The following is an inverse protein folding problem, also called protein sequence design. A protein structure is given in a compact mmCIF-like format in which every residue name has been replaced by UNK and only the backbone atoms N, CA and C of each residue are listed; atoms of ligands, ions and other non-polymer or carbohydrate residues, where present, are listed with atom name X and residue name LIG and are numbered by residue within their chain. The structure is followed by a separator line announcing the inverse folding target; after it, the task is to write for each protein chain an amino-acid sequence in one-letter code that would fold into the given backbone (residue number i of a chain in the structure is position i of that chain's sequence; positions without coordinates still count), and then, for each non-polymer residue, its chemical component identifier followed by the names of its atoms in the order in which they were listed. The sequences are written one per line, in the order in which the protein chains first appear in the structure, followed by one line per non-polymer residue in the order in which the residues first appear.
data_IF_280726779782
#
_entry.id   IF_280726779782
#
_cell.length_a   1.000
_cell.length_b   1.000
_cell.length_c   1.000
_cell.angle_alpha   90.00
_cell.angle_beta   90.00
_cell.angle_gamma   90.00
#
_symmetry.space_group_name_H-M   'P 1'
#
loop_
_entity.id
_entity.type
_entity.pdbx_description
1 polymer ?
#
# COMPACT_ATOMS: atom_id res chain seq x y z
N UNK A 1 21.16 3.45 -32.17
CA UNK A 1 21.70 2.32 -31.66
C UNK A 1 21.17 2.71 -30.13
N UNK A 2 20.68 1.62 -29.60
CA UNK A 2 20.45 1.74 -27.94
C UNK A 2 18.88 1.90 -27.58
N UNK A 3 17.90 1.98 -28.86
CA UNK A 3 16.24 1.73 -29.08
C UNK A 3 16.04 0.01 -28.02
N UNK A 4 16.40 -0.77 -28.26
CA UNK A 4 15.90 -2.02 -27.95
C UNK A 4 16.75 -2.45 -26.52
N UNK A 5 17.31 -1.56 -26.58
CA UNK A 5 17.98 -1.90 -24.98
C UNK A 5 16.96 -1.01 -23.86
N UNK A 6 16.97 -0.30 -23.88
CA UNK A 6 16.22 0.87 -23.54
C UNK A 6 14.57 0.05 -23.21
N UNK A 7 14.21 -0.28 -24.60
CA UNK A 7 12.79 -1.18 -24.58
C UNK A 7 12.75 -1.85 -23.49
N UNK A 8 13.96 -2.76 -23.52
CA UNK A 8 13.92 -4.11 -22.97
C UNK A 8 14.36 -3.55 -20.99
N UNK A 9 14.75 -2.79 -21.14
CA UNK A 9 14.60 -1.91 -19.49
C UNK A 9 13.31 -1.33 -18.83
N UNK A 10 12.47 -0.83 -19.84
CA UNK A 10 11.13 -0.41 -19.82
C UNK A 10 10.32 -0.96 -19.41
N UNK A 11 10.05 -2.56 -20.14
CA UNK A 11 9.51 -3.85 -19.73
C UNK A 11 9.59 -4.46 -18.74
N UNK A 12 11.43 -4.31 -18.76
CA UNK A 12 11.77 -5.16 -16.81
C UNK A 12 11.15 -4.39 -15.86
N UNK A 13 11.12 -3.12 -16.06
CA UNK A 13 10.74 -2.24 -14.86
C UNK A 13 9.04 -2.40 -14.85
N UNK A 14 8.13 -1.93 -15.57
CA UNK A 14 6.67 -2.45 -15.74
C UNK A 14 6.80 -3.66 -15.10
N UNK A 15 7.44 -4.66 -15.59
CA UNK A 15 7.22 -6.25 -14.54
C UNK A 15 7.31 -6.01 -12.93
N UNK A 16 8.17 -5.52 -12.92
CA UNK A 16 9.10 -5.37 -11.18
C UNK A 16 7.51 -4.45 -11.04
N UNK A 17 6.81 -3.55 -11.24
CA UNK A 17 5.94 -3.07 -10.67
C UNK A 17 4.82 -3.89 -10.59
N UNK A 18 4.11 -4.34 -11.83
CA UNK A 18 3.16 -5.12 -12.39
C UNK A 18 2.82 -6.41 -10.79
N UNK A 19 4.28 -7.30 -10.74
CA UNK A 19 4.42 -8.22 -10.17
C UNK A 19 4.69 -8.38 -9.10
N UNK A 20 6.00 -7.50 -8.58
CA UNK A 20 6.39 -7.91 -7.22
C UNK A 20 6.00 -6.16 -6.38
N UNK A 21 6.23 -5.04 -6.91
CA UNK A 21 5.72 -3.79 -5.95
C UNK A 21 4.47 -3.93 -5.50
N UNK A 22 3.26 -3.96 -6.54
CA UNK A 22 2.06 -4.11 -6.51
C UNK A 22 1.41 -5.72 -6.18
N UNK A 23 2.40 -6.64 -5.73
CA UNK A 23 1.60 -7.85 -5.66
C UNK A 23 0.74 -7.76 -4.57
N UNK A 24 -0.68 -8.45 -4.42
CA UNK A 24 -1.54 -8.37 -3.97
C UNK A 24 -1.18 -8.68 -2.17
N UNK A 25 -0.36 -9.15 -1.84
CA UNK A 25 0.09 -9.66 -0.55
C UNK A 25 1.10 -8.67 0.37
N UNK A 26 1.45 -7.94 -0.58
CA UNK A 26 2.29 -6.80 -0.11
C UNK A 26 1.36 -5.84 0.14
N UNK A 27 0.27 -5.21 -0.70
CA UNK A 27 -0.83 -4.25 -0.32
C UNK A 27 -1.35 -4.94 1.27
N UNK A 28 -1.53 -5.85 1.51
CA UNK A 28 -2.25 -6.44 2.25
C UNK A 28 -1.65 -6.06 3.62
N UNK A 29 -0.27 -6.84 3.33
CA UNK A 29 0.49 -6.77 4.82
C UNK A 29 0.76 -4.65 4.97
N UNK A 30 1.05 -4.13 3.77
CA UNK A 30 0.96 -2.66 4.41
C UNK A 30 -0.14 -2.30 4.88
N UNK A 31 -1.58 -2.48 4.25
CA UNK A 31 -2.42 -2.33 4.79
C UNK A 31 -2.85 -2.08 6.75
N UNK A 32 -2.10 -3.27 7.29
CA UNK A 32 -2.15 -4.08 8.34
C UNK A 32 -0.99 -3.30 9.37
N UNK A 33 -0.30 -3.49 8.50
CA UNK A 33 0.70 -2.03 9.39
C UNK A 33 0.02 -0.61 9.31
N UNK A 34 -0.29 -0.53 8.39
CA UNK A 34 -0.54 1.54 8.55
C UNK A 34 -1.80 1.42 9.24
N UNK A 35 -3.04 0.45 9.27
CA UNK A 35 -3.96 0.33 10.77
C UNK A 35 -3.65 0.14 11.85
N UNK A 36 -2.44 -0.65 12.13
CA UNK A 36 -1.79 -0.82 13.38
C UNK A 36 -1.37 0.58 13.67
N UNK A 37 -0.53 0.99 12.79
CA UNK A 37 0.23 2.76 13.63
C UNK A 37 -0.81 3.80 13.63
N UNK A 38 -2.17 3.32 13.00
CA UNK A 38 -3.15 4.43 13.29
C UNK A 38 -3.66 4.34 14.73
N UNK A 39 -4.17 2.99 14.65
CA UNK A 39 -4.68 2.72 15.95
C UNK A 39 -3.60 3.00 16.95
N UNK A 40 -2.71 3.15 17.44
CA UNK A 40 -1.19 3.27 18.04
C UNK A 40 -1.09 4.99 18.17
N UNK A 41 -1.29 5.64 17.18
CA UNK A 41 -1.50 6.81 17.32
C UNK A 41 -2.81 7.67 17.81
N UNK A 42 -3.85 7.13 17.55
CA UNK A 42 -4.90 6.90 18.28
C UNK A 42 -4.83 6.54 19.72
N UNK A 43 -4.66 5.45 20.57
CA UNK A 43 -4.50 5.39 21.72
C UNK A 43 -3.16 6.26 22.23
N UNK A 44 -2.56 6.72 21.71
CA UNK A 44 -1.43 7.30 22.28
C UNK A 44 -2.03 8.52 22.44
N UNK A 45 -2.84 9.08 21.54
CA UNK A 45 -3.75 10.40 22.15
C UNK A 45 -4.25 10.58 23.13
N UNK A 46 -5.17 9.49 23.11
CA UNK A 46 -6.04 9.16 23.99
C UNK A 46 -5.33 9.19 25.67
N UNK A 47 -3.45 8.53 25.64
CA UNK A 47 -3.22 8.39 26.86
C UNK A 47 -3.02 6.76 27.21
N UNK A 48 -3.35 6.36 26.40
CA UNK A 48 -3.99 4.55 26.43
C UNK A 48 -2.83 3.72 26.45
N UNK A 49 -1.60 4.33 25.51
CA UNK A 49 -0.50 3.88 24.91
C UNK A 49 0.59 4.55 25.45
N UNK A 50 1.66 3.60 25.67
CA UNK A 50 3.12 4.27 25.95
C UNK A 50 3.91 3.26 25.20
N UNK A 51 4.77 4.19 24.49
CA UNK A 51 5.91 3.71 23.56
C UNK A 51 7.40 4.65 23.97
N UNK A 52 8.29 4.52 23.19
CA UNK A 52 9.58 4.84 23.83
C UNK A 52 9.48 6.61 23.22
N UNK A 53 10.60 7.24 23.11
CA UNK A 53 10.52 8.61 23.12
C UNK A 53 10.68 8.83 21.80
N UNK A 54 11.16 7.73 20.49
CA UNK A 54 11.51 7.59 19.25
C UNK A 54 10.15 7.49 18.70
N UNK A 55 9.51 6.64 18.92
CA UNK A 55 8.14 6.12 18.56
C UNK A 55 7.04 6.88 19.06
N UNK A 56 7.45 7.58 20.51
CA UNK A 56 6.38 8.81 20.90
C UNK A 56 6.20 9.69 19.58
N UNK A 57 7.27 10.24 19.20
CA UNK A 57 7.75 11.44 18.28
C UNK A 57 7.31 11.16 17.32
N UNK A 58 7.30 10.06 16.53
CA UNK A 58 6.66 9.72 15.01
C UNK A 58 5.38 9.18 15.34
N UNK A 59 4.15 8.98 16.14
CA UNK A 59 3.60 8.80 16.21
C UNK A 59 3.01 10.06 16.74
N UNK A 60 3.17 10.86 17.25
CA UNK A 60 2.60 12.71 17.74
C UNK A 60 2.61 13.31 15.98
N UNK A 61 3.36 12.85 14.90
CA UNK A 61 2.77 13.33 13.41
C UNK A 61 4.27 14.67 12.97
N UNK A 62 4.47 14.33 11.86
CA UNK A 62 5.71 14.43 11.29
C UNK A 62 6.40 16.36 11.42
N UNK A 63 4.93 16.59 12.10
CA UNK A 63 4.83 18.47 12.34
C UNK A 63 5.46 18.48 13.54
N UNK A 64 6.75 18.52 13.71
CA UNK A 64 7.47 18.76 15.32
C UNK A 64 8.70 17.55 14.72
N UNK A 65 8.54 16.78 14.26
CA UNK A 65 9.87 15.56 14.52
C UNK A 65 11.06 15.88 14.29
N UNK A 66 12.21 16.34 15.00
CA UNK A 66 13.50 16.89 14.78
C UNK A 66 14.23 15.82 13.44
N UNK A 67 15.03 16.02 12.68
CA UNK A 67 15.99 15.35 12.39
C UNK A 67 16.69 14.14 13.11
N UNK A 68 17.22 14.56 14.37
CA UNK A 68 17.58 13.18 15.00
C UNK A 68 16.37 12.21 15.74
N UNK A 69 15.28 12.63 15.79
CA UNK A 69 14.25 11.47 16.19
C UNK A 69 13.44 10.91 14.54
N UNK A 70 13.62 11.77 13.72
CA UNK A 70 13.74 10.89 12.51
C UNK A 70 14.50 9.85 12.44
N UNK A 71 16.20 10.36 12.60
CA UNK A 71 16.92 9.33 12.27
C UNK A 71 17.40 8.12 13.54
N UNK A 72 16.65 8.27 14.61
CA UNK A 72 16.71 7.21 16.07
C UNK A 72 15.46 6.43 15.22
N UNK A 73 14.89 6.37 14.70
CA UNK A 73 14.02 5.36 14.07
C UNK A 73 14.77 4.35 12.77
N UNK A 74 14.30 3.48 13.32
CA UNK A 74 14.42 1.88 12.05
C UNK A 74 13.69 1.29 12.21
N UNK A 75 14.18 -0.07 11.46
CA UNK A 75 12.79 -0.59 11.24
C UNK A 75 13.19 -2.36 12.68
N UNK A 76 14.37 -1.93 13.53
CA UNK A 76 14.44 -2.58 14.45
C UNK A 76 13.73 -1.97 15.92
N UNK A 77 13.55 -0.21 15.97
CA UNK A 77 12.82 -0.04 17.02
C UNK A 77 11.54 -0.23 16.65
N UNK A 78 11.17 -0.16 15.38
CA UNK A 78 9.16 -0.48 14.68
C UNK A 78 8.97 -1.88 15.35
N UNK A 79 9.85 -2.62 14.79
CA UNK A 79 9.53 -4.42 14.96
C UNK A 79 9.52 -4.22 16.44
N UNK A 80 10.36 -3.97 17.50
CA UNK A 80 10.18 -4.09 19.20
C UNK A 80 8.87 -3.50 19.45
N UNK A 81 8.17 -2.22 18.81
CA UNK A 81 7.48 -1.68 19.33
C UNK A 81 5.81 -2.56 18.90
N UNK A 82 5.97 -3.17 17.82
CA UNK A 82 4.70 -4.48 17.24
C UNK A 82 4.86 -5.29 17.95
N UNK A 83 6.10 -5.91 18.40
CA UNK A 83 6.14 -6.75 19.17
C UNK A 83 5.46 -6.86 20.59
N UNK A 84 5.85 -5.90 21.14
CA UNK A 84 5.19 -5.20 22.54
C UNK A 84 3.57 -4.56 21.99
N UNK A 85 3.01 -4.36 21.42
CA UNK A 85 1.89 -3.99 21.03
C UNK A 85 0.78 -5.19 20.79
N UNK A 86 1.34 -6.35 20.02
CA UNK A 86 0.89 -7.85 20.29
C UNK A 86 -0.09 -8.08 21.20
N UNK A 87 0.62 -7.65 22.54
CA UNK A 87 -0.16 -8.33 23.68
C UNK A 87 -0.74 -6.61 24.36
N UNK A 88 -0.66 -5.80 23.60
CA UNK A 88 -1.51 -4.76 24.12
C UNK A 88 -3.24 -5.10 24.65
N UNK A 89 -3.89 -4.23 25.84
CA UNK A 89 -5.17 -4.60 26.27
C UNK A 89 -6.27 -4.56 24.60
N UNK A 90 -5.83 -3.34 23.91
CA UNK A 90 -6.59 -2.73 22.66
C UNK A 90 -6.24 -3.97 21.62
N UNK A 91 -7.85 -4.63 21.68
CA UNK A 91 -8.01 -5.65 20.62
C UNK A 91 -7.54 -5.61 19.27
N UNK A 92 -7.67 -4.22 18.78
CA UNK A 92 -7.53 -3.89 17.36
C UNK A 92 -5.71 -3.54 17.00
N UNK A 93 -5.32 -2.63 18.21
CA UNK A 93 -4.03 -3.10 18.13
C UNK A 93 -3.23 -4.30 18.36
N UNK A 94 -3.53 -5.05 19.45
CA UNK A 94 -2.93 -6.76 19.36
C UNK A 94 -2.71 -7.45 18.26
N UNK A 95 -4.56 -7.76 17.74
CA UNK A 95 -4.95 -8.17 16.53
C UNK A 95 -3.96 -7.97 15.25
N UNK A 96 -3.77 -6.95 15.04
CA UNK A 96 -3.09 -6.22 13.78
C UNK A 96 -1.71 -6.37 13.74
N UNK A 97 -1.04 -6.05 14.99
CA UNK A 97 0.29 -6.41 15.21
C UNK A 97 0.99 -7.96 15.07
N UNK A 98 -0.52 -8.78 15.95
CA UNK A 98 -0.14 -10.17 15.67
C UNK A 98 -0.33 -10.46 14.51
N UNK A 99 -0.94 -10.28 13.82
CA UNK A 99 -1.16 -10.34 12.03
C UNK A 99 0.18 -9.77 11.62
N UNK A 100 0.55 -8.99 11.62
CA UNK A 100 1.93 -8.52 11.06
C UNK A 100 3.10 -9.14 11.38
N UNK A 101 3.41 -9.68 12.55
CA UNK A 101 4.25 -10.80 13.02
C UNK A 101 4.42 -11.69 12.60
N UNK A 102 2.92 -12.75 12.25
CA UNK A 102 2.65 -14.03 12.51
C UNK A 102 2.61 -13.83 11.19
N UNK A 103 2.46 -13.24 10.11
CA UNK A 103 1.92 -13.45 8.49
C UNK A 103 0.66 -13.81 8.62
N UNK A 104 -0.26 -13.11 9.21
CA UNK A 104 -1.67 -14.20 9.30
C UNK A 104 -2.38 -12.67 8.90
N UNK A 105 -1.83 -12.53 6.97
CA UNK A 105 -2.08 -11.30 6.23
C UNK A 105 -3.85 -11.30 6.13
N UNK A 106 -4.61 -10.00 5.59
CA UNK A 106 -5.83 -10.12 5.26
C UNK A 106 -6.00 -10.61 3.77
N UNK A 107 -7.34 -11.51 3.53
CA UNK A 107 -7.48 -11.36 1.85
C UNK A 107 -7.53 -10.43 1.06
N UNK A 108 -6.88 -10.29 -0.17
CA UNK A 108 -7.61 -9.70 -1.35
C UNK A 108 -8.33 -10.06 -2.38
N UNK A 109 -9.16 -8.98 -2.75
CA UNK A 109 -10.17 -9.59 -3.95
C UNK A 109 -9.77 -8.40 -5.03
N UNK A 110 -9.74 -8.78 -6.22
CA UNK A 110 -9.40 -8.28 -7.41
C UNK A 110 -10.66 -7.28 -8.02
N UNK A 111 -10.81 -5.78 -7.52
CA UNK A 111 -11.85 -5.19 -8.12
C UNK A 111 -12.04 -4.30 -9.71
N UNK A 112 -10.47 -4.82 -10.23
CA UNK A 112 -10.27 -3.94 -11.26
C UNK A 112 -11.03 -4.17 -12.67
N UNK A 113 -11.67 -3.14 -13.30
CA UNK A 113 -12.67 -2.93 -14.20
C UNK A 113 -14.08 -2.85 -13.91
N UNK A 114 -14.13 -2.79 -12.05
CA UNK A 114 -15.73 -2.49 -11.79
C UNK A 114 -15.58 -1.22 -11.68
N UNK A 115 -16.64 -0.52 -11.69
CA UNK A 115 -16.74 1.27 -11.67
C UNK A 115 -16.50 1.43 -9.95
N UNK A 116 -16.32 2.95 -9.84
CA UNK A 116 -16.24 3.46 -9.09
C UNK A 116 -17.28 2.99 -7.92
N UNK A 117 -17.95 3.43 -8.16
CA UNK A 117 -19.68 2.85 -7.68
C UNK A 117 -20.03 1.87 -7.01
N UNK A 118 -19.66 0.98 -8.22
CA UNK A 118 -20.06 -1.12 -8.18
C UNK A 118 -18.70 -1.28 -6.56
N UNK A 119 -17.22 -0.40 -6.67
CA UNK A 119 -16.27 -0.82 -5.53
C UNK A 119 -16.62 -0.10 -4.35
N UNK A 120 -17.34 1.15 -4.37
CA UNK A 120 -17.75 1.56 -2.51
C UNK A 120 -19.06 0.68 -2.43
N UNK A 121 -20.02 0.49 -3.36
CA UNK A 121 -21.28 -0.09 -2.81
C UNK A 121 -20.83 -1.67 -1.92
N UNK A 122 -19.88 -2.49 -2.59
CA UNK A 122 -19.24 -3.98 -2.25
C UNK A 122 -17.85 -3.71 -1.08
N UNK A 123 -17.78 -1.94 -0.92
CA UNK A 123 -16.67 -2.31 0.23
C UNK A 123 -17.90 -2.01 1.29
N UNK A 124 -19.24 -0.79 1.16
CA UNK A 124 -19.86 -0.86 2.35
C UNK A 124 -20.62 -2.44 2.50
N UNK A 125 -21.08 -3.26 1.73
CA UNK A 125 -21.46 -4.09 2.33
C UNK A 125 -20.35 -5.22 2.64
N UNK A 126 -19.08 -5.53 2.38
CA UNK A 126 -18.05 -6.23 3.30
C UNK A 126 -18.02 -5.40 4.57
N UNK A 127 -17.68 -4.05 4.69
CA UNK A 127 -17.89 -3.39 6.10
C UNK A 127 -19.44 -3.70 6.80
N UNK A 128 -20.08 -4.01 6.71
CA UNK A 128 -21.44 -4.37 7.20
C UNK A 128 -21.91 -5.78 7.94
N UNK A 129 -21.24 -6.63 7.04
CA UNK A 129 -20.41 -8.06 7.40
C UNK A 129 -19.33 -8.36 8.12
N UNK A 130 -18.35 -7.22 8.29
CA UNK A 130 -17.64 -7.57 9.27
C UNK A 130 -17.85 -7.13 10.66
N UNK A 131 -18.41 -6.08 10.65
CA UNK A 131 -19.34 -5.78 11.78
C UNK A 131 -19.99 -6.43 12.49
N UNK A 132 -20.84 -7.19 11.55
CA UNK A 132 -21.64 -8.07 12.43
C UNK A 132 -21.17 -9.46 13.16
N UNK A 133 -19.22 -9.49 13.00
CA UNK A 133 -18.66 -10.04 13.29
C UNK A 133 -17.87 -9.90 14.40
N UNK A 134 -18.39 -8.73 15.01
CA UNK A 134 -17.73 -7.87 16.00
C UNK A 134 -16.14 -7.47 15.42
N UNK A 135 -15.74 -7.07 15.12
CA UNK A 135 -14.37 -6.39 14.17
C UNK A 135 -15.13 -4.95 13.66
N UNK A 136 -13.96 -4.46 14.11
CA UNK A 136 -13.75 -2.35 13.76
C UNK A 136 -13.86 -2.29 11.98
N UNK A 137 -14.79 -2.18 11.07
CA UNK A 137 -14.50 -2.22 9.58
C UNK A 137 -13.41 -1.40 9.27
N UNK A 138 -13.56 0.06 9.88
CA UNK A 138 -12.01 0.92 9.36
C UNK A 138 -10.89 0.17 9.42
N UNK A 139 -10.46 -0.24 10.02
CA UNK A 139 -9.06 -1.24 10.48
C UNK A 139 -9.33 -2.24 9.60
N UNK A 140 -10.17 -3.31 9.38
CA UNK A 140 -10.08 -4.37 8.43
C UNK A 140 -10.24 -4.94 7.39
N UNK A 141 -11.52 -3.95 6.77
CA UNK A 141 -12.00 -3.71 5.52
C UNK A 141 -11.64 -2.75 4.93
N UNK A 142 -11.30 -2.83 3.47
CA UNK A 142 -10.20 -1.03 2.74
C UNK A 142 -10.36 -1.41 1.71
N UNK A 143 -10.60 -0.77 0.56
CA UNK A 143 -10.32 -0.30 -0.74
C UNK A 143 -9.13 0.25 -0.89
N UNK A 144 -7.98 -0.61 -1.79
CA UNK A 144 -6.59 0.08 -2.51
C UNK A 144 -6.58 0.25 -3.85
N UNK A 145 -6.22 1.26 -4.45
CA UNK A 145 -6.03 1.59 -5.44
C UNK A 145 -4.46 1.73 -6.03
N UNK A 146 -4.16 0.88 -6.54
CA UNK A 146 -2.68 0.91 -7.39
C UNK A 146 -2.56 1.56 -8.55
N UNK A 147 -2.10 2.53 -8.92
CA UNK A 147 -1.86 3.28 -10.32
C UNK A 147 -0.23 2.57 -10.69
N UNK A 148 -0.17 2.25 -11.95
CA UNK A 148 1.27 1.36 -12.36
C UNK A 148 1.42 2.26 -13.73
N UNK A 149 2.33 3.07 -13.98
CA UNK A 149 2.84 3.48 -15.21
C UNK A 149 4.14 2.37 -15.13
N UNK A 150 4.21 1.66 -17.12
CA UNK A 150 5.79 1.33 -16.93
C UNK A 150 6.63 2.29 -17.44
N UNK A 151 5.74 3.52 -18.13
CA UNK A 151 6.81 4.20 -18.48
C UNK A 151 6.20 6.34 -17.96
N UNK A 152 6.85 6.84 -17.45
CA UNK A 152 6.14 8.41 -17.21
C UNK A 152 6.93 9.23 -17.85
N UNK A 153 6.35 9.86 -18.54
CA UNK A 153 6.96 11.11 -18.73
C UNK A 153 7.38 11.78 -17.28
N UNK A 154 8.44 11.84 -16.96
CA UNK A 154 8.93 13.11 -16.35
C UNK A 154 8.69 14.60 -17.17
N UNK A 155 10.05 15.26 -16.43
CA UNK A 155 9.82 16.35 -17.22
C UNK A 155 10.13 16.53 -18.86
N UNK A 156 11.28 15.18 -19.19
CA UNK A 156 11.74 15.48 -20.60
C UNK A 156 11.94 13.72 -20.99
N UNK A 157 11.12 13.01 -20.34
CA UNK A 157 11.15 11.45 -20.95
C UNK A 157 12.33 11.07 -20.92
N UNK A 158 12.62 10.03 -21.93
CA UNK A 158 14.13 9.30 -22.33
C UNK A 158 14.14 9.72 -23.78
N UNK A 159 14.74 10.69 -23.91
CA UNK A 159 15.08 11.47 -25.49
C UNK A 159 16.79 10.19 -25.85
N UNK A 160 16.38 9.82 -27.76
CA UNK A 160 17.25 9.27 -27.99
C UNK A 160 17.66 10.65 -29.48
N UNK A 161 19.26 10.62 -29.02
CA UNK A 161 20.23 11.17 -30.05
C UNK A 161 19.63 10.60 -31.72
N UNK A 162 18.46 11.62 -32.42
CA UNK A 162 18.33 11.30 -33.99
C UNK A 162 19.19 12.04 -34.44
N UNK A 163 19.87 12.10 -35.92
CA UNK A 163 20.59 12.98 -36.94
C UNK A 163 19.55 14.21 -36.95
N UNK A 164 18.16 14.34 -37.20
CA UNK A 164 17.46 15.47 -36.79
C UNK A 164 18.09 16.19 -35.44
N UNK A 165 18.10 15.93 -34.36
CA UNK A 165 18.20 15.65 -32.91
C UNK A 165 17.57 15.30 -31.61
N UNK A 166 16.83 15.73 -30.50
CA UNK A 166 16.82 14.53 -29.69
C UNK A 166 14.91 14.24 -29.68
N UNK A 167 14.19 13.14 -29.71
CA UNK A 167 13.17 12.91 -29.58
C UNK A 167 13.07 11.71 -28.41
N UNK A 168 12.06 11.75 -28.23
CA UNK A 168 11.61 10.93 -27.15
C UNK A 168 10.89 9.40 -27.27
N UNK A 169 11.46 8.53 -26.54
CA UNK A 169 11.42 7.15 -26.95
C UNK A 169 10.35 6.30 -26.99
N UNK A 170 9.27 6.94 -26.60
CA UNK A 170 7.54 6.76 -26.44
C UNK A 170 6.82 7.45 -28.50
N UNK A 171 7.54 8.01 -28.76
CA UNK A 171 7.24 8.64 -30.30
C UNK A 171 7.70 7.81 -31.21
N UNK A 172 8.95 6.70 -31.02
CA UNK A 172 9.83 6.31 -31.87
C UNK A 172 9.98 4.77 -31.42
N UNK A 173 9.26 4.43 -30.44
CA UNK A 173 8.14 3.10 -30.19
C UNK A 173 7.11 2.73 -29.70
N UNK A 174 6.61 1.97 -30.17
CA UNK A 174 5.41 1.91 -30.37
C UNK A 174 4.69 0.72 -29.14
N UNK A 175 5.48 0.12 -28.50
CA UNK A 175 6.03 -0.87 -27.30
C UNK A 175 5.65 0.17 -26.47
N UNK A 176 6.60 1.30 -26.24
CA UNK A 176 6.76 2.18 -24.54
C UNK A 176 5.98 3.05 -24.79
N UNK A 177 5.00 3.53 -25.81
CA UNK A 177 4.02 4.15 -26.23
C UNK A 177 2.55 3.65 -25.24
N UNK A 178 2.40 2.27 -25.54
CA UNK A 178 1.74 1.64 -24.56
C UNK A 178 2.01 1.22 -23.47
N UNK A 179 3.22 1.22 -22.81
CA UNK A 179 3.87 0.73 -21.66
C UNK A 179 3.41 2.25 -20.60
N UNK A 180 3.22 3.92 -21.10
CA UNK A 180 2.57 5.35 -20.57
C UNK A 180 1.68 5.60 -20.27
N UNK A 181 1.11 4.02 -20.95
CA UNK A 181 -0.78 4.39 -19.90
C UNK A 181 -0.66 3.70 -19.08
N UNK A 182 -1.62 4.48 -17.78
CA UNK A 182 -1.53 3.59 -16.50
C UNK A 182 -2.54 2.61 -16.57
N UNK A 183 -2.14 1.34 -15.80
CA UNK A 183 -2.72 0.16 -15.45
C UNK A 183 -3.13 0.75 -13.97
N UNK A 184 -4.65 0.86 -13.34
CA UNK A 184 -5.30 1.01 -11.94
C UNK A 184 -5.26 -0.22 -11.91
N UNK A 185 -5.24 -0.96 -10.69
CA UNK A 185 -5.81 -2.23 -10.66
C UNK A 185 -6.27 -1.59 -8.81
N UNK A 186 -7.41 -2.09 -8.78
CA UNK A 186 -8.50 -1.94 -7.62
C UNK A 186 -8.70 -3.36 -6.98
N UNK A 187 -8.45 -3.39 -4.95
CA UNK A 187 -8.05 -4.20 -4.42
C UNK A 187 -9.02 -3.98 -3.44
N UNK A 188 -10.03 -5.12 -3.14
CA UNK A 188 -10.29 -4.94 -1.34
C UNK A 188 -9.66 -5.96 -0.91
N UNK A 189 -9.31 -5.30 0.53
CA UNK A 189 -8.73 -5.95 1.62
C UNK A 189 -9.45 -6.03 2.43
N UNK A 190 -10.12 -7.39 3.33
CA UNK A 190 -10.59 -7.85 4.09
C UNK A 190 -10.51 -9.10 4.75
N UNK A 191 -10.84 -9.34 6.10
CA UNK A 191 -10.48 -10.65 7.20
C UNK A 191 -10.86 -11.82 6.37
N UNK A 192 -10.02 -12.69 6.39
CA UNK A 192 -10.78 -14.38 6.32
C UNK A 192 -11.72 -14.77 6.30
N UNK A 193 -12.50 -14.42 8.14
CA UNK A 193 -13.35 -14.93 8.04
C UNK A 193 -14.90 -14.15 7.72
N UNK A 194 -14.68 -12.97 6.70
CA UNK A 194 -15.94 -12.16 6.40
C UNK A 194 -16.12 -12.83 4.51
N UNK A 195 -17.02 -13.83 4.31
CA UNK A 195 -17.35 -14.43 3.00
C UNK A 195 -17.85 -13.45 2.05
N UNK A 196 -17.52 -13.25 1.51
CA UNK A 196 -17.94 -12.58 -0.42
C UNK A 196 -19.22 -12.96 -0.99
N UNK A 197 -19.19 -14.55 -0.78
CA UNK A 197 -20.30 -14.83 -1.28
C UNK A 197 -21.58 -13.62 -1.41
N UNK A 198 -22.45 -13.72 -2.69
CA UNK A 198 -23.29 -12.70 -3.01
C UNK A 198 -23.13 -11.75 -2.96
N UNK A 199 -21.61 -11.05 -2.55
CA UNK A 199 -21.65 -9.90 -2.73
C UNK A 199 -20.73 -9.06 -4.53
N UNK A 200 -19.95 -10.16 -4.66
CA UNK A 200 -18.95 -10.17 -5.73
C UNK A 200 -19.51 -10.92 -7.05
#
# INVERSE_FOLDING_TARGET
KGLAAIEHYLIVRYFMYAQIYNHAKNLAATWVLERAFDRARMLLHQGALMADATMTAWLKGVQGLSLDQYLAADDDVLMYHLQRWQSHEDQVLSDLCRRYLDRDILKTFDLTGRSPAARQTILAQVQARSATQGLEPDYYVGLRLALSRGYTLYQRGINLQMPHGLQDISELSPLVKTLSEPMQKAWLIYPRAVSLDQIV
#
